data_IF_814508973257
#
_entry.id   IF_814508973257
#
_cell.length_a   1.000
_cell.length_b   1.000
_cell.length_c   1.000
_cell.angle_alpha   90.00
_cell.angle_beta   90.00
_cell.angle_gamma   90.00
#
_symmetry.space_group_name_H-M   'P 1'
#
loop_
_entity.id
_entity.type
_entity.pdbx_description
1 polymer ?
#
# COMPACT_ATOMS: atom_id res chain seq x y z
N UNK A 1 -6.50 22.61 28.57
CA UNK A 1 -5.76 22.76 27.34
C UNK A 1 -6.06 22.89 25.88
N UNK A 2 -7.15 22.95 25.70
CA UNK A 2 -7.33 23.85 24.48
C UNK A 2 -7.44 24.82 24.06
N UNK A 3 -6.54 26.09 25.14
CA UNK A 3 -6.73 27.40 25.00
C UNK A 3 -5.35 27.95 24.29
N UNK A 4 -4.30 26.66 24.63
CA UNK A 4 -2.71 27.46 24.47
C UNK A 4 -2.34 26.87 23.45
N UNK A 5 -2.62 26.36 22.37
CA UNK A 5 -2.58 25.64 20.98
C UNK A 5 -3.76 27.07 19.89
N UNK A 6 -2.43 27.51 19.19
CA UNK A 6 -3.62 28.66 18.16
C UNK A 6 -4.18 27.74 16.90
N UNK A 7 -4.68 27.23 17.04
CA UNK A 7 -5.25 25.52 16.19
C UNK A 7 -6.73 26.24 15.97
N UNK A 8 -7.66 26.64 15.28
CA UNK A 8 -9.06 26.56 15.31
C UNK A 8 -9.92 25.48 15.22
N UNK A 9 -11.23 25.74 16.03
CA UNK A 9 -11.85 23.94 16.20
C UNK A 9 -12.08 23.75 14.29
N UNK A 10 -12.35 24.46 13.94
CA UNK A 10 -12.33 24.46 12.22
C UNK A 10 -10.91 23.20 12.25
N UNK A 11 -9.78 23.74 12.45
CA UNK A 11 -8.47 23.34 11.90
C UNK A 11 -8.31 21.46 12.42
N UNK A 12 -8.73 21.68 13.71
CA UNK A 12 -9.06 20.01 14.80
C UNK A 12 -9.71 19.67 13.45
N UNK A 13 -11.07 19.79 13.59
CA UNK A 13 -12.03 19.27 12.91
C UNK A 13 -11.86 18.62 11.31
N UNK A 14 -11.11 19.65 10.53
CA UNK A 14 -10.46 19.56 9.14
C UNK A 14 -9.34 17.93 9.50
N UNK A 15 -8.87 17.82 10.54
CA UNK A 15 -7.21 16.75 10.86
C UNK A 15 -7.90 15.83 10.77
N UNK A 16 -9.11 15.86 11.70
CA UNK A 16 -10.13 14.33 11.94
C UNK A 16 -10.36 13.65 10.90
N UNK A 17 -11.35 14.86 10.04
CA UNK A 17 -11.52 14.11 8.88
C UNK A 17 -10.68 13.38 8.04
N UNK A 18 -9.60 14.02 8.09
CA UNK A 18 -7.96 13.33 7.28
C UNK A 18 -7.90 12.03 7.93
N UNK A 19 -8.45 11.87 9.05
CA UNK A 19 -8.49 10.99 9.54
C UNK A 19 -9.65 9.71 9.25
N UNK A 20 -10.22 10.29 8.84
CA UNK A 20 -12.15 9.58 8.63
C UNK A 20 -13.06 9.55 9.63
N UNK A 21 -12.31 10.55 10.74
CA UNK A 21 -13.41 10.58 11.77
C UNK A 21 -14.45 12.16 11.53
N UNK A 22 -15.42 11.71 11.70
CA UNK A 22 -16.92 13.08 11.06
C UNK A 22 -17.33 12.93 12.67
N UNK A 23 -17.78 12.44 14.01
CA UNK A 23 -18.36 12.38 14.58
C UNK A 23 -16.93 12.78 15.90
N UNK A 24 -16.98 13.56 16.95
CA UNK A 24 -16.30 13.39 17.83
C UNK A 24 -16.64 13.10 18.90
N UNK A 25 -17.76 12.15 19.00
CA UNK A 25 -18.50 11.02 20.29
C UNK A 25 -17.60 10.00 19.63
N UNK A 26 -17.02 9.39 18.54
CA UNK A 26 -16.14 8.40 18.12
C UNK A 26 -14.94 8.35 18.92
N UNK A 27 -14.64 9.93 19.25
CA UNK A 27 -12.73 9.89 19.73
C UNK A 27 -12.45 9.61 20.87
N UNK A 28 -11.77 8.44 21.69
CA UNK A 28 -11.58 8.76 22.70
C UNK A 28 -10.19 9.64 23.40
N UNK A 29 -8.64 9.43 22.41
CA UNK A 29 -7.89 10.62 22.29
C UNK A 29 -7.43 10.95 21.33
N UNK A 30 -7.60 12.38 21.16
CA UNK A 30 -6.81 12.74 19.96
C UNK A 30 -5.41 13.55 20.34
N UNK A 31 -4.06 13.18 19.66
CA UNK A 31 -2.75 13.85 19.78
C UNK A 31 -2.04 15.02 18.89
N UNK A 32 -1.92 15.82 19.16
CA UNK A 32 -1.59 16.80 18.10
C UNK A 32 0.40 17.02 18.06
N UNK A 33 0.27 16.11 17.12
CA UNK A 33 2.11 15.69 16.96
C UNK A 33 3.57 16.98 16.47
N UNK A 34 3.85 17.35 16.70
CA UNK A 34 5.21 18.38 16.96
C UNK A 34 5.11 18.62 15.11
N UNK A 35 5.08 17.89 14.47
CA UNK A 35 4.96 17.89 12.61
C UNK A 35 3.71 18.41 12.26
N UNK A 36 2.79 18.61 13.04
CA UNK A 36 1.28 19.03 12.68
C UNK A 36 0.57 17.86 12.56
N UNK A 37 0.78 16.95 12.48
CA UNK A 37 0.04 15.49 11.95
C UNK A 37 -1.12 15.06 13.41
N UNK A 38 -2.20 15.00 13.52
CA UNK A 38 -3.10 14.60 14.60
C UNK A 38 -3.56 13.37 14.64
N UNK A 39 -2.76 12.48 15.55
CA UNK A 39 -2.88 11.08 16.16
C UNK A 39 -4.51 10.98 16.73
N UNK A 40 -5.01 10.23 16.44
CA UNK A 40 -6.52 9.82 16.73
C UNK A 40 -6.91 8.34 17.11
N UNK A 41 -7.35 7.76 18.49
CA UNK A 41 -7.51 6.74 19.22
C UNK A 41 -9.15 7.17 19.18
N UNK A 42 -10.08 5.83 18.53
CA UNK A 42 -11.15 5.93 18.55
C UNK A 42 -11.40 5.30 19.49
N UNK A 43 -13.07 5.12 20.09
CA UNK A 43 -13.49 4.55 21.08
C UNK A 43 -13.31 2.94 20.99
N UNK A 44 -13.26 2.10 21.93
CA UNK A 44 -13.47 0.97 21.20
C UNK A 44 -14.82 0.70 20.62
N UNK A 45 -15.44 0.94 20.43
CA UNK A 45 -16.93 0.12 19.84
C UNK A 45 -17.04 1.04 18.34
N UNK A 46 -15.92 1.75 17.77
CA UNK A 46 -16.09 2.64 16.78
C UNK A 46 -14.58 2.12 16.26
N UNK A 47 -13.94 0.88 16.32
CA UNK A 47 -12.59 0.79 16.14
C UNK A 47 -13.18 -0.18 14.66
N UNK A 48 -12.48 -0.49 13.86
CA UNK A 48 -12.60 -1.60 12.54
C UNK A 48 -12.15 -3.09 13.37
N UNK A 49 -12.60 -3.73 13.43
CA UNK A 49 -12.81 -5.22 13.93
C UNK A 49 -11.48 -5.84 13.03
N UNK A 50 -10.43 -6.30 13.99
CA UNK A 50 -9.29 -7.20 13.04
C UNK A 50 -9.76 -8.89 12.95
N UNK A 51 -9.01 -9.44 12.41
CA UNK A 51 -9.45 -10.79 12.00
C UNK A 51 -9.27 -11.76 13.35
N UNK A 52 -8.64 -10.95 14.55
CA UNK A 52 -8.17 -11.39 15.86
C UNK A 52 -9.41 -11.79 16.69
N UNK A 53 -10.14 -10.45 16.55
CA UNK A 53 -11.62 -9.90 17.31
C UNK A 53 -12.50 -11.22 17.13
N UNK A 54 -12.39 -11.91 15.61
CA UNK A 54 -13.03 -12.69 15.21
C UNK A 54 -12.75 -14.41 15.04
N UNK A 55 -11.41 -14.05 15.50
CA UNK A 55 -10.80 -15.60 15.74
C UNK A 55 -10.74 -16.43 14.43
N UNK A 56 -10.59 -15.31 13.17
CA UNK A 56 -10.52 -15.79 11.90
C UNK A 56 -9.09 -16.44 11.81
N UNK A 57 -8.96 -16.82 10.94
CA UNK A 57 -7.92 -17.83 10.54
C UNK A 57 -7.06 -16.67 9.56
N UNK A 58 -5.60 -16.28 9.29
CA UNK A 58 -5.44 -15.56 8.81
C UNK A 58 -3.42 -15.60 8.41
N UNK A 59 -3.00 -16.25 6.92
CA UNK A 59 -1.81 -15.96 6.24
C UNK A 59 -0.96 -15.04 6.88
N UNK A 60 0.22 -15.69 6.72
CA UNK A 60 1.05 -14.74 6.52
C UNK A 60 1.47 -13.49 5.62
N UNK A 61 0.93 -12.37 5.70
CA UNK A 61 1.07 -11.67 4.61
C UNK A 61 2.47 -10.26 5.00
N UNK A 62 3.72 -10.55 4.51
CA UNK A 62 5.05 -9.59 4.96
C UNK A 62 4.47 -9.07 3.68
N UNK A 63 5.70 -8.07 3.03
CA UNK A 63 6.84 -7.22 2.28
C UNK A 63 6.77 -8.29 0.68
N UNK A 64 6.58 -7.89 -0.55
CA UNK A 64 7.03 -8.73 -1.24
C UNK A 64 8.03 -8.62 -1.78
N UNK A 65 8.92 -9.34 -2.23
CA UNK A 65 10.12 -9.70 -3.13
C UNK A 65 10.30 -9.18 -4.29
N UNK A 66 10.91 -8.20 -4.71
CA UNK A 66 10.86 -7.97 -5.96
C UNK A 66 12.45 -9.08 -6.55
N UNK A 67 11.78 -9.59 -7.74
CA UNK A 67 12.45 -10.50 -8.49
C UNK A 67 13.51 -9.90 -9.89
N UNK A 68 12.38 -9.24 -10.62
CA UNK A 68 12.92 -8.90 -11.85
C UNK A 68 12.94 -6.98 -11.44
N UNK A 69 13.87 -5.94 -12.03
CA UNK A 69 12.91 -4.78 -12.17
C UNK A 69 13.66 -4.37 -13.21
N UNK A 70 13.40 -3.39 -14.22
CA UNK A 70 13.93 -3.23 -15.38
C UNK A 70 14.60 -4.05 -16.45
N UNK A 71 13.69 -5.39 -16.60
CA UNK A 71 13.92 -6.35 -17.37
C UNK A 71 15.44 -6.87 -16.98
N UNK A 72 15.77 -6.57 -15.59
CA UNK A 72 17.05 -7.36 -15.00
C UNK A 72 16.20 -8.22 -13.67
N UNK A 73 17.01 -9.79 -14.04
CA UNK A 73 16.72 -10.29 -12.65
C UNK A 73 17.79 -9.88 -11.35
N UNK A 74 16.70 -9.91 -10.12
CA UNK A 74 18.01 -9.63 -8.64
C UNK A 74 18.14 -10.51 -7.87
N UNK A 75 19.36 -11.27 -8.71
CA UNK A 75 19.47 -12.67 -7.95
C UNK A 75 19.41 -12.83 -6.31
N UNK A 76 20.55 -11.61 -5.49
CA UNK A 76 20.31 -11.50 -4.49
C UNK A 76 18.82 -11.92 -3.84
N UNK A 77 18.09 -11.04 -4.52
CA UNK A 77 16.26 -11.75 -4.03
C UNK A 77 16.16 -12.70 -4.06
N UNK A 78 16.59 -13.27 -5.07
CA UNK A 78 15.80 -14.88 -5.17
C UNK A 78 16.67 -16.23 -4.54
N UNK A 79 17.81 -15.14 -4.15
CA UNK A 79 18.40 -16.41 -2.94
C UNK A 79 17.60 -16.15 -1.44
N UNK A 80 17.64 -14.71 -1.49
CA UNK A 80 17.17 -14.74 -0.43
C UNK A 80 15.89 -15.43 -0.01
N UNK A 81 14.91 -15.54 -0.90
CA UNK A 81 13.70 -16.24 -0.84
C UNK A 81 14.10 -18.16 -1.17
N UNK A 82 14.95 -18.11 -1.57
CA UNK A 82 15.12 -19.42 -1.30
C UNK A 82 14.96 -20.40 -2.50
N UNK A 83 14.87 -19.02 -4.12
CA UNK A 83 14.53 -19.46 -5.40
C UNK A 83 15.58 -19.52 -6.34
N UNK A 84 15.61 -19.61 -7.45
CA UNK A 84 16.79 -19.56 -8.37
C UNK A 84 16.25 -18.92 -9.61
N UNK A 85 17.18 -19.04 -10.52
CA UNK A 85 16.95 -18.47 -11.63
C UNK A 85 15.85 -19.34 -12.71
N UNK A 86 16.15 -20.49 -12.49
CA UNK A 86 15.15 -21.86 -13.44
C UNK A 86 13.64 -22.09 -12.44
N UNK A 87 13.43 -21.43 -11.66
CA UNK A 87 11.95 -20.89 -10.95
C UNK A 87 11.60 -19.95 -11.50
N UNK A 88 12.00 -18.60 -11.54
CA UNK A 88 11.85 -17.58 -12.30
C UNK A 88 11.18 -17.80 -14.07
N UNK A 89 12.59 -18.43 -14.57
CA UNK A 89 11.88 -18.36 -15.98
C UNK A 89 10.92 -19.26 -16.50
N UNK A 90 10.82 -20.72 -15.38
CA UNK A 90 9.72 -21.51 -15.52
C UNK A 90 8.38 -20.79 -15.44
N UNK A 91 7.73 -19.82 -14.07
CA UNK A 91 7.06 -19.08 -13.68
C UNK A 91 7.00 -17.80 -14.93
N UNK A 92 7.95 -17.09 -15.35
CA UNK A 92 7.56 -16.50 -16.47
C UNK A 92 6.91 -16.95 -17.90
N UNK A 93 7.05 -18.19 -18.20
CA UNK A 93 7.14 -18.89 -19.25
C UNK A 93 5.66 -19.65 -19.04
N UNK A 94 5.26 -20.12 -17.62
CA UNK A 94 3.73 -20.00 -17.88
C UNK A 94 2.78 -18.78 -17.67
N UNK A 95 3.61 -17.74 -17.57
CA UNK A 95 2.76 -16.34 -18.05
C UNK A 95 3.12 -16.21 -19.29
N UNK A 96 3.87 -16.44 -20.46
CA UNK A 96 4.15 -16.56 -21.78
C UNK A 96 4.92 -15.44 -21.98
N UNK A 97 5.61 -15.31 -21.24
CA UNK A 97 6.94 -14.60 -21.19
C UNK A 97 8.23 -15.24 -21.40
N UNK A 98 9.21 -14.83 -22.29
CA UNK A 98 10.38 -15.69 -23.00
C UNK A 98 11.35 -15.03 -22.47
N UNK A 99 11.57 -14.14 -22.30
CA UNK A 99 12.46 -13.36 -21.39
C UNK A 99 12.47 -12.03 -20.08
N UNK A 100 13.05 -12.43 -19.31
CA UNK A 100 13.35 -11.23 -18.59
C UNK A 100 13.17 -9.86 -18.90
N UNK A 101 13.86 -9.31 -19.87
CA UNK A 101 13.60 -7.92 -20.16
C UNK A 101 13.00 -7.56 -20.88
N UNK A 102 11.46 -8.55 -21.21
CA UNK A 102 10.02 -8.28 -21.42
C UNK A 102 8.97 -7.54 -20.33
N UNK A 103 9.92 -7.80 -19.23
CA UNK A 103 9.56 -7.35 -17.88
C UNK A 103 10.08 -6.22 -17.19
N UNK A 104 9.13 -5.56 -16.99
CA UNK A 104 9.37 -3.94 -15.78
C UNK A 104 9.52 -4.38 -14.65
N UNK A 105 8.67 -5.17 -13.89
CA UNK A 105 8.70 -5.50 -12.50
C UNK A 105 8.40 -6.72 -12.31
N UNK A 106 9.16 -7.62 -11.44
CA UNK A 106 7.86 -9.09 -10.68
C UNK A 106 8.65 -8.89 -9.22
N UNK A 107 6.73 -9.33 -8.72
CA UNK A 107 7.52 -9.73 -7.72
C UNK A 107 7.09 -10.54 -6.42
N UNK A 108 7.54 -11.16 -5.95
CA UNK A 108 6.86 -12.40 -5.22
C UNK A 108 6.18 -12.01 -4.42
N UNK A 109 4.80 -11.94 -3.59
CA UNK A 109 3.91 -12.21 -2.62
C UNK A 109 4.84 -12.98 -1.46
N UNK A 110 4.10 -12.92 -0.29
CA UNK A 110 4.51 -13.94 1.19
C UNK A 110 3.76 -15.41 0.60
N UNK A 111 2.64 -15.07 0.07
CA UNK A 111 1.84 -15.98 -0.48
C UNK A 111 2.36 -16.95 -1.13
N UNK A 112 3.18 -16.87 -1.70
CA UNK A 112 4.13 -17.48 -3.15
C UNK A 112 3.69 -17.05 -4.50
N UNK A 113 2.98 -16.29 -4.51
CA UNK A 113 2.07 -15.53 -5.62
C UNK A 113 2.87 -14.54 -6.84
N UNK A 114 3.94 -15.20 -7.87
CA UNK A 114 4.32 -14.27 -8.85
C UNK A 114 3.73 -12.79 -9.03
N UNK A 115 3.78 -11.59 -9.01
CA UNK A 115 3.08 -10.44 -9.87
C UNK A 115 4.47 -10.12 -10.77
N UNK A 116 3.36 -9.99 -12.38
CA UNK A 116 4.92 -9.69 -13.11
C UNK A 116 3.61 -8.70 -13.73
N UNK A 117 4.37 -7.22 -14.34
CA UNK A 117 4.22 -6.27 -14.91
C UNK A 117 4.84 -6.04 -16.13
N UNK A 118 4.30 -6.15 -17.46
CA UNK A 118 5.47 -5.79 -18.71
C UNK A 118 5.36 -4.54 -19.42
N UNK A 119 6.63 -4.42 -20.22
CA UNK A 119 6.61 -3.50 -20.87
C UNK A 119 5.26 -2.79 -21.70
N UNK A 120 4.96 -3.95 -22.45
CA UNK A 120 3.93 -4.37 -23.31
C UNK A 120 2.61 -4.28 -23.01
N UNK A 121 2.24 -4.57 -21.66
CA UNK A 121 1.08 -4.12 -21.01
C UNK A 121 0.85 -2.40 -20.97
N UNK A 122 -0.26 -1.94 -21.94
CA UNK A 122 -0.90 -1.32 -22.32
C UNK A 122 -1.65 -0.91 -21.06
N UNK A 123 -0.91 -0.71 -19.78
CA UNK A 123 -1.85 0.17 -19.46
C UNK A 123 -2.70 1.13 -20.04
N UNK A 124 -3.97 1.05 -19.90
CA UNK A 124 -4.69 1.94 -20.45
C UNK A 124 -4.42 3.37 -19.83
N UNK A 125 -3.48 4.55 -20.45
CA UNK A 125 -2.87 6.06 -19.75
C UNK A 125 -4.04 5.72 -18.33
N UNK A 126 -3.56 5.50 -17.81
CA UNK A 126 -4.02 6.55 -16.15
C UNK A 126 -4.31 7.66 -16.61
N UNK A 127 -5.43 7.90 -16.47
CA UNK A 127 -6.21 9.41 -16.77
C UNK A 127 -5.49 10.41 -16.29
N UNK A 128 -4.26 11.04 -17.03
CA UNK A 128 -3.25 11.83 -16.71
C UNK A 128 -4.73 13.28 -16.09
N UNK A 129 -4.80 12.93 -14.88
CA UNK A 129 -6.22 13.97 -14.40
C UNK A 129 -5.17 15.47 -14.32
N UNK A 130 -4.19 15.64 -14.42
CA UNK A 130 -3.05 16.98 -15.09
C UNK A 130 -4.14 17.78 -16.49
N UNK A 131 -4.52 17.17 -17.18
CA UNK A 131 -4.97 17.73 -18.27
C UNK A 131 -6.01 18.10 -18.23
N UNK A 132 -7.12 18.39 -17.31
CA UNK A 132 -8.25 18.61 -17.08
C UNK A 132 -8.23 20.37 -17.42
N UNK A 133 -8.55 20.83 -18.30
CA UNK A 133 -8.84 22.35 -19.31
C UNK A 133 -10.30 22.58 -18.76
N UNK A 134 -10.44 22.88 -17.51
CA UNK A 134 -11.63 23.34 -16.62
C UNK A 134 -12.22 24.15 -17.45
N UNK A 135 -13.45 23.88 -17.79
CA UNK A 135 -14.67 25.25 -18.41
C UNK A 135 -14.20 26.44 -18.99
N UNK A 136 -13.98 27.18 -19.98
CA UNK A 136 -13.68 28.51 -20.39
C UNK A 136 -14.26 29.38 -19.87
#
# INVERSE_FOLDING_TARGET
ALRTLRYRLSDLLELLRTKGVFDLSEVEFAVLEANGSLSVLRKSQHQPLTPKDLNLPTSYKGVSTELIYDGVVVDQNLEQVGLDRSWLEAELKKQGIQSPEEVFAATLETSGKLYVDRYRDRVKRLVDASDFKGPS
#
